data_IF_001769781243
#
_entry.id   IF_001769781243
#
_cell.length_a   1.000
_cell.length_b   1.000
_cell.length_c   1.000
_cell.angle_alpha   90.00
_cell.angle_beta   90.00
_cell.angle_gamma   90.00
#
_symmetry.space_group_name_H-M   'P 1'
#
loop_
_entity.id
_entity.type
_entity.pdbx_description
1 polymer ?
#
# COMPACT_ATOMS: atom_id res chain seq x y z
N UNK A 1 15.56 -14.46 9.60
CA UNK A 1 14.47 -14.22 10.42
C UNK A 1 14.97 -13.34 11.20
N UNK A 2 14.84 -11.87 11.22
CA UNK A 2 15.18 -11.15 12.40
C UNK A 2 13.56 -9.98 12.63
N UNK A 3 13.16 -10.80 13.62
CA UNK A 3 12.40 -10.19 14.62
C UNK A 3 13.02 -8.86 15.10
N UNK A 4 12.56 -7.34 14.44
CA UNK A 4 12.99 -6.19 14.95
C UNK A 4 11.92 -5.75 15.70
N UNK A 5 11.99 -6.12 17.07
CA UNK A 5 10.90 -5.33 17.64
C UNK A 5 11.86 -4.24 18.24
N UNK A 6 11.30 -3.22 17.92
CA UNK A 6 10.98 -1.79 18.02
C UNK A 6 10.76 -1.57 19.41
N UNK A 7 11.32 -1.18 20.76
CA UNK A 7 11.42 -0.63 21.91
C UNK A 7 10.54 0.71 21.74
N UNK A 8 9.62 1.26 21.92
CA UNK A 8 9.45 2.98 22.12
C UNK A 8 9.22 3.36 23.84
N UNK A 9 10.01 3.81 24.09
CA UNK A 9 10.02 4.42 25.63
C UNK A 9 9.05 6.11 25.63
N UNK A 10 8.31 5.29 26.40
CA UNK A 10 7.19 6.23 27.01
C UNK A 10 7.86 7.47 28.33
N UNK A 11 7.77 8.53 27.84
CA UNK A 11 7.78 9.82 29.04
C UNK A 11 6.83 10.60 29.13
N UNK A 12 6.61 11.46 29.86
CA UNK A 12 5.49 12.71 29.69
C UNK A 12 5.56 13.91 29.53
N UNK A 13 4.05 14.55 29.55
CA UNK A 13 4.12 16.06 28.95
C UNK A 13 4.28 16.95 30.22
N UNK A 14 5.25 18.33 29.90
CA UNK A 14 5.16 19.25 30.59
C UNK A 14 5.59 20.41 29.79
N UNK A 15 5.53 21.27 28.87
CA UNK A 15 5.77 22.75 28.72
C UNK A 15 6.84 23.55 28.57
N UNK A 16 7.06 24.62 27.75
CA UNK A 16 8.18 25.65 27.33
C UNK A 16 8.50 26.09 26.42
N UNK A 17 9.09 26.63 25.27
CA UNK A 17 9.78 27.61 24.40
C UNK A 17 11.34 28.20 25.18
N UNK A 18 12.35 27.90 24.19
CA UNK A 18 12.89 28.56 23.84
C UNK A 18 13.99 28.08 22.59
N UNK A 19 14.46 28.96 21.85
CA UNK A 19 15.79 28.64 20.73
C UNK A 19 16.90 28.76 21.59
N UNK A 20 17.69 27.65 20.42
CA UNK A 20 19.21 27.88 20.22
C UNK A 20 19.74 26.49 19.74
N UNK A 21 20.32 27.40 18.83
CA UNK A 21 21.17 25.76 18.11
C UNK A 21 22.67 25.25 18.75
N UNK A 22 22.44 23.79 18.64
CA UNK A 22 24.15 23.47 18.78
C UNK A 22 23.91 22.09 17.94
N UNK A 23 24.94 22.43 16.82
CA UNK A 23 25.53 21.18 15.98
C UNK A 23 26.81 20.30 16.71
N UNK A 24 26.51 19.01 16.34
CA UNK A 24 27.21 18.08 16.84
C UNK A 24 27.58 16.95 16.16
N UNK A 25 29.10 16.24 15.67
CA UNK A 25 29.10 15.09 15.01
C UNK A 25 28.97 14.30 15.70
N UNK A 26 28.69 13.03 14.88
CA UNK A 26 28.56 11.67 15.00
C UNK A 26 29.80 10.72 14.55
N UNK A 27 30.45 10.44 15.68
CA UNK A 27 31.16 9.44 15.32
C UNK A 27 31.20 8.20 15.08
N UNK A 28 31.59 7.32 14.17
CA UNK A 28 31.11 5.76 13.67
C UNK A 28 31.80 4.76 14.63
N UNK A 29 31.38 3.90 15.38
CA UNK A 29 31.65 2.74 15.53
C UNK A 29 30.91 1.71 15.14
N UNK A 30 31.68 0.50 14.37
CA UNK A 30 31.77 -0.86 13.84
C UNK A 30 31.32 -1.86 14.98
N UNK A 31 30.10 -2.52 14.73
CA UNK A 31 29.79 -3.46 15.62
C UNK A 31 30.08 -4.79 14.56
N UNK A 32 30.48 -5.96 15.11
CA UNK A 32 30.99 -6.83 14.52
C UNK A 32 29.91 -8.27 15.01
N UNK A 33 29.89 -9.34 14.30
CA UNK A 33 28.48 -10.22 13.97
C UNK A 33 29.11 -11.54 14.59
N UNK A 34 29.00 -11.91 15.34
CA UNK A 34 29.04 -13.57 15.77
C UNK A 34 28.15 -14.67 15.16
N UNK A 35 28.84 -15.75 14.18
CA UNK A 35 28.22 -16.89 13.73
C UNK A 35 27.13 -17.77 15.04
N UNK A 36 25.99 -17.71 14.87
CA UNK A 36 25.43 -19.11 15.68
C UNK A 36 24.72 -20.05 14.33
N UNK A 37 25.21 -21.31 14.81
CA UNK A 37 24.59 -22.82 14.74
C UNK A 37 23.39 -23.00 14.46
N UNK A 38 23.03 -23.78 13.51
CA UNK A 38 21.81 -24.14 13.23
C UNK A 38 21.54 -25.70 13.34
N UNK A 39 21.29 -26.44 14.21
CA UNK A 39 20.91 -27.81 14.42
C UNK A 39 19.39 -28.03 14.08
N UNK A 40 19.11 -29.19 13.06
CA UNK A 40 18.03 -29.86 12.54
C UNK A 40 17.44 -30.32 13.68
N UNK A 41 16.41 -30.77 13.55
CA UNK A 41 15.62 -32.03 14.54
C UNK A 41 14.39 -32.60 13.56
N UNK A 42 14.89 -33.40 12.32
CA UNK A 42 13.78 -34.15 12.24
C UNK A 42 13.23 -34.91 12.64
N UNK A 43 11.51 -34.82 12.53
CA UNK A 43 10.58 -35.64 12.89
C UNK A 43 10.04 -36.59 11.48
N UNK A 44 10.12 -38.15 12.11
CA UNK A 44 9.82 -38.87 11.51
C UNK A 44 8.44 -39.07 11.66
N UNK A 45 7.46 -39.35 10.37
CA UNK A 45 6.23 -40.19 10.48
C UNK A 45 6.72 -41.77 11.31
N UNK A 46 5.72 -42.07 11.94
CA UNK A 46 5.28 -43.83 11.78
C UNK A 46 3.79 -43.71 12.02
N UNK A 47 3.22 -44.43 10.66
CA UNK A 47 1.58 -45.24 11.09
C UNK A 47 1.54 -46.49 11.78
N UNK A 48 0.80 -46.39 12.51
CA UNK A 48 -0.04 -47.57 12.80
C UNK A 48 -1.59 -47.40 12.64
N UNK A 49 -1.96 -48.35 11.84
CA UNK A 49 -3.39 -48.71 12.14
C UNK A 49 -3.95 -50.00 13.18
N UNK A 50 -4.81 -49.63 13.94
CA UNK A 50 -5.89 -51.24 14.24
C UNK A 50 -7.08 -50.80 13.67
N UNK A 51 -7.71 -51.23 13.43
CA UNK A 51 -9.22 -50.68 13.29
C UNK A 51 -9.92 -51.64 14.56
N UNK A 52 -11.34 -51.16 14.76
CA UNK A 52 -12.33 -51.98 15.70
C UNK A 52 -13.91 -51.26 15.20
N UNK A 53 -14.57 -51.99 14.63
CA UNK A 53 -15.84 -52.40 15.09
C UNK A 53 -17.16 -51.20 15.18
N UNK A 54 -17.84 -51.30 13.49
CA UNK A 54 -18.93 -50.93 13.47
C UNK A 54 -19.77 -50.96 15.02
N UNK A 55 -20.88 -49.73 15.29
CA UNK A 55 -22.02 -50.09 16.02
C UNK A 55 -23.51 -48.88 15.31
N UNK A 56 -24.21 -49.16 14.78
CA UNK A 56 -24.90 -48.52 14.02
C UNK A 56 -26.34 -47.76 14.85
N UNK A 57 -26.59 -46.69 15.16
CA UNK A 57 -27.37 -45.71 15.83
C UNK A 57 -27.54 -44.74 15.14
N UNK A 58 -28.99 -44.21 14.52
CA UNK A 58 -29.09 -43.03 14.15
C UNK A 58 -30.73 -43.35 14.64
N UNK A 59 -31.28 -41.74 15.16
CA UNK A 59 -30.94 -40.12 14.21
C UNK A 59 -31.13 -39.62 15.61
N UNK A 60 -30.74 -38.14 15.63
CA UNK A 60 -31.15 -36.88 15.38
C UNK A 60 -30.03 -35.82 16.05
N UNK A 61 -30.45 -34.53 15.46
CA UNK A 61 -30.00 -33.08 15.95
C UNK A 61 -28.72 -32.58 15.48
N UNK A 62 -28.90 -32.23 13.95
CA UNK A 62 -27.88 -30.75 14.13
C UNK A 62 -26.16 -30.71 14.06
N UNK A 63 -25.89 -31.53 12.89
CA UNK A 63 -24.50 -31.17 12.63
C UNK A 63 -24.48 -29.98 11.98
N UNK A 64 -23.71 -28.79 11.77
CA UNK A 64 -23.30 -27.79 11.57
C UNK A 64 -22.34 -28.07 10.36
N UNK A 65 -22.90 -28.18 9.39
CA UNK A 65 -21.83 -27.97 8.17
C UNK A 65 -20.86 -26.98 7.80
N UNK A 66 -19.60 -27.46 8.30
CA UNK A 66 -18.53 -26.49 8.18
C UNK A 66 -18.79 -25.29 7.49
N UNK A 67 -19.41 -24.46 8.27
CA UNK A 67 -19.71 -22.71 8.48
C UNK A 67 -18.64 -22.22 8.31
N UNK A 68 -18.51 -21.57 6.70
CA UNK A 68 -17.28 -20.19 6.73
C UNK A 68 -17.36 -19.71 7.85
N UNK A 69 -16.05 -19.73 8.72
CA UNK A 69 -15.66 -18.93 9.76
C UNK A 69 -16.29 -17.90 9.50
N UNK A 70 -17.11 -16.70 9.96
CA UNK A 70 -17.47 -15.94 9.68
C UNK A 70 -17.34 -15.08 11.29
N UNK A 71 -17.05 -14.15 11.54
CA UNK A 71 -16.79 -13.58 13.23
C UNK A 71 -18.06 -12.97 13.60
N UNK A 72 -18.79 -12.86 14.06
CA UNK A 72 -19.94 -12.27 14.66
C UNK A 72 -19.75 -10.22 15.11
N UNK A 73 -20.01 -9.77 14.72
CA UNK A 73 -19.65 -8.56 14.85
C UNK A 73 -20.58 -7.80 16.42
N UNK A 74 -19.59 -7.59 17.27
CA UNK A 74 -20.12 -6.63 18.58
C UNK A 74 -19.98 -4.92 18.14
N UNK A 75 -19.28 -4.58 17.77
CA UNK A 75 -19.56 -2.87 17.30
C UNK A 75 -18.81 -2.70 15.81
N UNK A 76 -18.92 -1.24 15.44
CA UNK A 76 -18.25 -0.85 14.69
C UNK A 76 -17.21 0.09 14.74
N UNK A 77 -16.23 0.09 14.10
CA UNK A 77 -15.23 0.83 14.81
C UNK A 77 -14.55 1.33 13.41
N UNK A 78 -13.48 2.44 12.82
CA UNK A 78 -12.78 2.65 12.14
C UNK A 78 -11.31 1.96 12.09
N UNK A 79 -10.53 1.06 11.76
CA UNK A 79 -9.61 0.44 11.18
C UNK A 79 -8.43 0.82 10.35
N UNK A 80 -7.46 0.37 10.62
CA UNK A 80 -6.68 0.65 9.79
C UNK A 80 -6.12 -0.89 9.21
N UNK A 81 -5.78 -1.13 8.23
CA UNK A 81 -5.23 -2.55 7.28
C UNK A 81 -3.95 -2.34 7.08
N UNK A 82 -2.69 -3.58 7.39
CA UNK A 82 -1.53 -3.03 6.49
C UNK A 82 -1.48 -4.22 5.28
N UNK A 83 -1.23 -3.82 4.20
CA UNK A 83 -1.82 -5.09 3.76
C UNK A 83 0.05 -5.21 2.11
N UNK A 84 0.08 -5.97 2.14
CA UNK A 84 0.88 -6.47 0.95
C UNK A 84 0.27 -7.26 -0.51
N UNK A 85 0.73 -7.01 -1.41
CA UNK A 85 0.32 -8.16 -2.67
C UNK A 85 1.55 -7.80 -4.02
N UNK A 86 1.24 -9.47 -4.52
CA UNK A 86 1.78 -9.62 -5.84
C UNK A 86 0.56 -9.14 -7.15
N UNK A 87 1.10 -7.81 -7.70
CA UNK A 87 -0.07 -7.10 -8.53
C UNK A 87 -0.23 -7.87 -9.64
N UNK A 88 0.31 -8.34 -10.44
CA UNK A 88 0.67 -9.19 -11.49
C UNK A 88 -0.86 -9.42 -12.36
N UNK A 89 -1.63 -10.60 -11.27
CA UNK A 89 -2.55 -10.84 -12.32
C UNK A 89 -4.14 -9.59 -11.81
N UNK A 90 -3.50 -8.26 -11.53
CA UNK A 90 -4.60 -7.82 -11.16
C UNK A 90 -4.37 -6.13 -11.91
N UNK A 91 -5.82 -5.71 -12.45
CA UNK A 91 -5.57 -3.92 -12.96
C UNK A 91 -5.06 -3.17 -11.43
N UNK A 92 -4.45 -3.24 -10.75
CA UNK A 92 -4.23 -2.14 -9.96
C UNK A 92 -5.06 -2.57 -8.69
N UNK A 93 -4.77 -1.50 -7.85
CA UNK A 93 -5.38 -1.56 -6.84
C UNK A 93 -6.99 -1.10 -6.18
N UNK A 94 -7.16 -0.47 -7.13
CA UNK A 94 -8.08 0.77 -7.35
C UNK A 94 -9.45 0.00 -8.15
N UNK A 95 -10.93 -0.49 -7.01
CA UNK A 95 -11.76 -1.02 -7.61
C UNK A 95 -12.43 -0.51 -9.04
N UNK A 96 -12.67 -1.03 -9.80
CA UNK A 96 -13.03 -0.60 -10.95
C UNK A 96 -15.27 -1.03 -11.20
N UNK A 97 -15.42 -0.10 -11.70
CA UNK A 97 -17.21 -0.48 -12.11
C UNK A 97 -16.93 -1.71 -12.73
N UNK A 98 -16.15 -1.89 -14.13
CA UNK A 98 -16.38 -3.15 -15.54
C UNK A 98 -16.31 -4.14 -14.79
N UNK A 99 -17.37 -5.33 -15.39
CA UNK A 99 -17.65 -6.63 -15.40
C UNK A 99 -16.31 -7.17 -15.67
N UNK A 100 -16.03 -8.11 -14.39
CA UNK A 100 -15.15 -8.97 -15.05
C UNK A 100 -13.10 -8.19 -15.01
N UNK A 101 -13.30 -6.92 -14.27
CA UNK A 101 -11.71 -7.05 -13.31
C UNK A 101 -11.37 -7.15 -12.34
N UNK A 102 -10.62 -7.74 -12.24
CA UNK A 102 -10.11 -8.30 -11.02
C UNK A 102 -9.08 -7.09 -10.37
N UNK A 103 -9.57 -6.46 -9.22
CA UNK A 103 -8.44 -5.37 -8.35
C UNK A 103 -8.17 -5.87 -6.92
N UNK A 104 -7.10 -5.55 -6.45
CA UNK A 104 -7.30 -5.67 -5.47
C UNK A 104 -8.28 -5.20 -3.98
N UNK A 105 -8.71 -4.09 -4.16
CA UNK A 105 -9.92 -3.62 -3.36
C UNK A 105 -10.93 -4.69 -3.80
N UNK A 106 -11.66 -5.37 -4.16
CA UNK A 106 -12.28 -6.21 -5.16
C UNK A 106 -12.37 -7.41 -4.49
N UNK A 107 -11.33 -7.85 -4.36
CA UNK A 107 -10.76 -9.23 -3.07
C UNK A 107 -10.61 -8.86 -1.73
N UNK A 108 -10.69 -7.62 -1.36
CA UNK A 108 -9.99 -7.26 0.16
C UNK A 108 -11.85 -7.09 0.01
N UNK A 109 -12.42 -6.28 -0.08
CA UNK A 109 -13.75 -6.12 0.17
C UNK A 109 -14.47 -7.43 0.54
N UNK A 110 -14.15 -8.33 -0.77
CA UNK A 110 -14.96 -9.78 -0.79
C UNK A 110 -14.80 -10.68 0.86
N UNK A 111 -13.08 -10.73 0.83
CA UNK A 111 -12.56 -11.21 2.12
C UNK A 111 -13.04 -10.75 3.05
N UNK A 112 -12.94 -9.50 3.45
CA UNK A 112 -13.67 -8.71 4.93
C UNK A 112 -15.01 -8.93 4.90
N UNK A 113 -15.92 -9.16 4.00
CA UNK A 113 -17.13 -9.34 3.86
C UNK A 113 -17.44 -10.97 4.53
N UNK A 114 -16.78 -11.67 4.19
CA UNK A 114 -17.21 -13.08 3.86
C UNK A 114 -16.37 -13.13 5.60
N UNK A 115 -15.39 -12.72 5.96
CA UNK A 115 -15.07 -12.73 7.65
C UNK A 115 -16.07 -12.23 8.59
N UNK A 116 -16.71 -11.51 8.13
CA UNK A 116 -17.97 -10.78 8.89
C UNK A 116 -17.62 -9.48 9.44
N UNK A 117 -16.53 -8.63 8.93
CA UNK A 117 -16.02 -7.34 8.67
C UNK A 117 -16.63 -5.86 8.09
N UNK A 118 -17.72 -6.65 7.35
CA UNK A 118 -18.77 -5.53 6.31
C UNK A 118 -20.51 -6.33 6.75
N UNK A 119 -20.86 -5.54 6.86
CA UNK A 119 -22.85 -5.78 6.81
C UNK A 119 -23.21 -5.47 5.52
N UNK A 120 -23.70 -6.95 5.63
CA UNK A 120 -24.59 -7.13 4.20
C UNK A 120 -25.37 -5.83 3.53
N UNK A 121 -25.64 -4.66 3.73
CA UNK A 121 -26.18 -3.81 3.77
C UNK A 121 -24.97 -3.00 2.95
N UNK A 122 -24.19 -3.13 3.18
CA UNK A 122 -22.88 -1.97 3.13
C UNK A 122 -22.03 -2.52 1.93
N UNK A 123 -22.40 -4.10 1.50
CA UNK A 123 -21.20 -4.63 1.16
C UNK A 123 -21.62 -4.02 -0.31
N UNK A 124 -20.45 -4.01 -1.64
CA UNK A 124 -20.59 -3.49 -3.14
C UNK A 124 -20.70 -1.76 -2.75
N UNK A 125 -20.41 -1.21 -1.46
CA UNK A 125 -20.30 0.15 -1.77
C UNK A 125 -19.26 0.88 -0.40
N UNK A 126 -18.19 1.03 -0.66
CA UNK A 126 -16.71 1.17 -0.41
C UNK A 126 -16.80 2.68 -0.11
N UNK A 127 -17.92 3.79 -0.15
CA UNK A 127 -18.47 4.52 0.19
C UNK A 127 -19.33 4.65 1.73
N UNK A 128 -20.04 3.98 1.89
CA UNK A 128 -20.99 3.36 2.91
C UNK A 128 -19.88 3.15 4.37
N UNK A 129 -19.01 2.42 4.03
CA UNK A 129 -17.96 2.31 5.21
C UNK A 129 -16.16 3.14 4.84
N UNK A 130 -16.93 4.46 4.21
CA UNK A 130 -15.45 5.70 4.69
C UNK A 130 -14.07 4.55 4.25
N UNK A 131 -14.35 3.74 3.19
CA UNK A 131 -13.06 2.96 2.92
C UNK A 131 -11.95 4.26 2.05
N UNK A 132 -10.75 4.06 2.38
CA UNK A 132 -9.84 5.16 1.74
C UNK A 132 -8.49 4.43 1.71
N UNK A 133 -7.03 4.95 1.11
CA UNK A 133 -6.50 4.34 0.52
C UNK A 133 -5.29 4.96 1.04
N UNK A 134 -3.44 4.51 0.70
CA UNK A 134 -2.31 5.71 1.36
C UNK A 134 -2.03 5.73 -0.29
N UNK A 135 -1.85 4.80 -1.38
CA UNK A 135 -1.57 4.93 -2.42
C UNK A 135 -2.49 4.34 -3.51
N UNK A 136 -2.58 4.48 -5.15
CA UNK A 136 -3.21 4.40 -6.38
C UNK A 136 -1.59 3.13 -6.82
N UNK A 137 -2.38 1.95 -7.00
CA UNK A 137 -0.93 1.23 -7.67
C UNK A 137 -1.71 1.02 -9.06
N UNK A 138 -1.05 1.27 -10.53
CA UNK A 138 -1.31 0.54 -11.57
C UNK A 138 -1.32 -0.81 -11.43
N UNK A 139 -1.73 -1.16 -12.90
CA UNK A 139 -1.82 -2.60 -13.04
C UNK A 139 -0.40 -3.04 -12.98
N UNK A 140 -0.73 -4.29 -12.73
CA UNK A 140 1.06 -5.32 -12.48
C UNK A 140 1.70 -4.86 -11.26
N UNK A 141 1.28 -3.76 -10.65
CA UNK A 141 2.39 -3.35 -9.31
C UNK A 141 2.29 -3.64 -8.09
N UNK A 142 3.13 -4.56 -7.70
CA UNK A 142 3.65 -4.87 -6.20
C UNK A 142 3.00 -3.79 -5.24
N UNK A 143 3.04 -4.23 -4.19
CA UNK A 143 3.31 -3.72 -2.92
C UNK A 143 2.98 -4.80 -1.47
N UNK A 144 3.88 -4.37 -0.78
CA UNK A 144 4.60 -4.84 0.92
C UNK A 144 3.67 -3.98 1.48
N UNK A 145 3.28 -2.82 0.95
CA UNK A 145 2.96 -1.74 2.74
C UNK A 145 1.75 -0.99 2.00
N UNK A 146 1.16 -1.36 1.42
CA UNK A 146 -0.27 -0.13 1.30
C UNK A 146 -1.21 -0.53 2.10
N UNK A 147 -1.43 0.73 2.70
CA UNK A 147 -2.61 0.86 4.01
C UNK A 147 -3.88 1.22 3.67
N UNK A 148 -4.68 0.35 4.01
CA UNK A 148 -5.89 1.02 3.29
C UNK A 148 -6.65 0.93 5.29
N UNK A 149 -8.02 2.09 5.47
CA UNK A 149 -8.40 2.56 6.52
C UNK A 149 -10.34 2.03 6.03
N UNK A 150 -10.91 1.76 6.94
CA UNK A 150 -12.61 1.35 6.63
C UNK A 150 -13.01 1.55 7.87
N UNK A 151 -14.54 1.60 7.60
CA UNK A 151 -15.41 1.14 9.26
C UNK A 151 -15.62 -0.11 9.21
N UNK A 152 -15.22 -0.69 9.90
CA UNK A 152 -15.47 -2.54 9.84
C UNK A 152 -16.45 -2.57 11.08
N UNK A 153 -17.20 -4.16 11.17
CA UNK A 153 -17.51 -4.91 12.25
C UNK A 153 -16.09 -5.56 12.73
N UNK A 154 -16.85 -5.51 14.07
CA UNK A 154 -15.31 -5.97 15.17
C UNK A 154 -16.11 -6.73 15.76
N UNK A 155 -15.42 -8.17 16.24
CA UNK A 155 -15.73 -9.12 16.98
C UNK A 155 -15.59 -8.28 18.54
N UNK A 156 -16.38 -8.90 19.17
CA UNK A 156 -15.91 -8.93 21.03
C UNK A 156 -14.17 -8.90 21.46
N UNK A 157 -14.18 -10.29 20.99
CA UNK A 157 -12.17 -10.56 21.18
C UNK A 157 -11.24 -9.75 20.46
N UNK A 158 -11.68 -8.65 19.45
CA UNK A 158 -10.61 -8.20 18.84
C UNK A 158 -9.66 -7.26 19.82
N UNK A 159 -8.39 -7.53 19.54
CA UNK A 159 -7.45 -6.77 20.04
C UNK A 159 -7.30 -7.21 21.59
N UNK A 160 -8.05 -8.19 22.06
CA UNK A 160 -7.67 -8.99 23.10
C UNK A 160 -6.49 -9.74 23.05
N UNK A 161 -5.12 -9.35 24.24
CA UNK A 161 -4.17 -9.98 23.55
C UNK A 161 -3.39 -9.78 21.99
N UNK A 162 -4.03 -9.35 21.40
CA UNK A 162 -2.95 -8.91 20.31
C UNK A 162 -3.03 -7.69 19.78
N UNK A 163 -1.81 -6.83 20.38
CA UNK A 163 -1.50 -5.64 20.12
C UNK A 163 -1.63 -5.13 18.48
N UNK A 164 -1.15 -6.33 17.54
CA UNK A 164 -0.38 -6.00 16.26
C UNK A 164 -2.19 -6.31 15.29
N UNK A 165 -2.94 -6.72 15.85
CA UNK A 165 -4.39 -7.12 15.45
C UNK A 165 -4.10 -8.62 14.31
N UNK A 166 -3.40 -9.29 14.25
CA UNK A 166 -3.07 -10.36 14.09
C UNK A 166 -4.21 -11.30 13.40
N UNK A 167 -5.03 -11.18 14.25
CA UNK A 167 -5.80 -12.71 14.37
C UNK A 167 -6.95 -12.43 13.80
N UNK A 168 -7.67 -10.73 13.79
CA UNK A 168 -8.44 -10.67 12.47
C UNK A 168 -7.99 -10.69 11.25
N UNK A 169 -6.19 -10.18 10.66
CA UNK A 169 -5.73 -9.96 9.96
C UNK A 169 -5.77 -11.70 9.32
N UNK A 170 -5.34 -12.71 10.09
CA UNK A 170 -5.61 -14.09 9.61
C UNK A 170 -6.73 -14.02 9.30
N UNK A 171 -7.75 -14.50 9.87
CA UNK A 171 -9.27 -14.16 9.51
C UNK A 171 -9.57 -13.74 8.55
N UNK A 172 -9.36 -12.94 7.88
CA UNK A 172 -9.60 -12.25 6.78
C UNK A 172 -8.59 -13.13 5.82
N UNK A 173 -7.49 -13.47 6.17
CA UNK A 173 -6.40 -13.70 5.28
C UNK A 173 -7.30 -15.23 4.71
N UNK A 174 -8.21 -16.19 5.61
CA UNK A 174 -8.35 -17.28 5.08
C UNK A 174 -9.47 -17.23 3.91
N UNK A 175 -9.85 -15.68 3.40
CA UNK A 175 -10.88 -15.77 2.61
C UNK A 175 -10.29 -14.90 1.01
N UNK A 176 -8.43 -14.83 1.58
CA UNK A 176 -7.91 -14.11 0.60
C UNK A 176 -7.21 -15.03 -0.39
N UNK A 177 -6.99 -14.52 -1.67
CA UNK A 177 -6.05 -15.50 -3.05
C UNK A 177 -4.71 -15.37 -2.18
N UNK A 178 -3.75 -16.05 -2.41
CA UNK A 178 -2.49 -16.62 -1.94
C UNK A 178 -1.28 -15.05 -1.74
N UNK A 179 -2.07 -14.70 -2.97
CA UNK A 179 -0.74 -13.26 -3.70
C UNK A 179 -1.28 -11.90 -2.89
N UNK A 180 -2.29 -11.88 -2.05
CA UNK A 180 -2.58 -11.13 -1.24
C UNK A 180 -2.77 -11.37 0.34
N UNK A 181 -2.17 -10.60 1.04
CA UNK A 181 -1.86 -10.66 2.32
C UNK A 181 -2.32 -9.57 3.11
N UNK A 182 -2.99 -9.27 4.47
CA UNK A 182 -3.17 -8.68 5.52
C UNK A 182 -2.51 -8.85 6.51
N UNK A 183 -1.55 -8.05 6.81
CA UNK A 183 -0.25 -8.44 7.96
C UNK A 183 -0.57 -8.12 9.23
N UNK A 184 -1.93 -7.14 9.39
CA UNK A 184 -2.68 -6.26 11.01
C UNK A 184 -3.40 -5.41 10.58
N UNK A 185 -4.48 -5.56 11.46
CA UNK A 185 -5.65 -4.55 11.40
C UNK A 185 -6.16 -3.97 12.84
N UNK A 186 -5.95 -2.47 12.41
CA UNK A 186 -5.82 -1.79 14.00
C UNK A 186 -6.01 -0.86 13.86
N UNK A 187 -7.02 -0.61 15.31
CA UNK A 187 -8.04 0.76 15.56
C UNK A 187 -7.60 2.12 15.45
N UNK A 188 -8.03 2.71 14.46
CA UNK A 188 -7.79 3.78 14.41
C UNK A 188 -9.24 5.36 14.60
N UNK A 189 -8.63 6.74 14.67
CA UNK A 189 -9.09 8.00 15.08
C UNK A 189 -10.38 8.05 13.79
N UNK A 190 -11.04 8.19 14.21
CA UNK A 190 -12.74 8.68 13.07
C UNK A 190 -12.24 9.22 12.00
N UNK A 191 -11.60 10.25 11.98
CA UNK A 191 -10.81 11.17 11.20
C UNK A 191 -9.76 10.55 10.53
N UNK A 192 -9.20 9.26 10.44
CA UNK A 192 -7.41 9.25 10.06
C UNK A 192 -8.09 8.95 8.25
N UNK A 193 -7.23 9.41 7.48
CA UNK A 193 -7.05 9.10 6.46
C UNK A 193 -5.70 8.76 5.89
N UNK A 194 -5.32 7.97 5.26
CA UNK A 194 -4.22 7.26 5.05
C UNK A 194 -3.52 7.87 4.10
N UNK A 195 -4.23 8.41 2.77
CA UNK A 195 -3.46 9.33 1.87
C UNK A 195 -3.01 10.52 2.28
N UNK A 196 -3.54 11.06 3.32
CA UNK A 196 -3.41 12.35 3.94
C UNK A 196 -1.92 12.42 5.17
N UNK A 197 -2.32 10.93 5.81
CA UNK A 197 -1.15 10.80 7.18
C UNK A 197 -0.07 10.36 6.60
N UNK A 198 -0.24 10.12 5.02
CA UNK A 198 1.22 9.26 4.62
C UNK A 198 2.14 10.88 3.89
N UNK A 199 3.29 10.81 4.61
CA UNK A 199 4.60 12.18 4.37
C UNK A 199 5.54 11.23 3.29
N UNK A 200 5.53 9.74 2.84
CA UNK A 200 6.74 9.35 2.11
C UNK A 200 5.92 7.93 1.85
N UNK A 201 6.73 7.95 0.50
CA UNK A 201 5.99 6.44 -0.29
C UNK A 201 7.73 6.08 -0.73
N UNK A 202 7.95 4.82 -0.27
CA UNK A 202 9.07 4.29 -1.05
C UNK A 202 8.90 3.09 -1.68
N UNK A 203 9.53 3.34 -2.82
CA UNK A 203 9.41 2.64 -4.16
C UNK A 203 10.74 1.82 -4.66
N UNK A 204 10.69 0.33 -4.76
CA UNK A 204 11.77 -0.53 -5.04
C UNK A 204 11.58 -1.06 -7.10
N UNK A 205 12.07 -0.93 -7.36
CA UNK A 205 12.36 -1.19 -8.65
C UNK A 205 13.22 -2.18 -8.73
N UNK A 206 13.03 -3.50 -9.28
CA UNK A 206 13.63 -4.95 -9.52
C UNK A 206 13.95 -4.72 -11.20
N UNK A 207 15.26 -4.48 -11.70
CA UNK A 207 15.39 -4.42 -13.60
C UNK A 207 16.38 -5.21 -13.80
N UNK A 208 16.45 -6.08 -14.47
CA UNK A 208 17.59 -7.11 -15.07
C UNK A 208 18.84 -5.85 -15.28
N UNK A 209 19.95 -6.30 -15.26
CA UNK A 209 21.36 -5.52 -14.86
C UNK A 209 21.52 -5.13 -16.43
N UNK A 210 21.24 -6.01 -17.23
CA UNK A 210 21.66 -5.64 -18.94
C UNK A 210 20.69 -3.94 -19.33
N UNK A 211 19.86 -3.84 -18.47
CA UNK A 211 19.08 -2.15 -18.57
C UNK A 211 20.39 -1.14 -18.81
N UNK A 212 21.06 -1.17 -17.61
CA UNK A 212 21.90 -0.39 -17.63
C UNK A 212 23.45 -0.80 -18.22
N UNK A 213 23.50 -2.04 -19.10
CA UNK A 213 24.59 -2.02 -20.05
C UNK A 213 25.40 -3.35 -19.43
N UNK A 214 25.07 -4.15 -18.63
CA UNK A 214 25.89 -4.97 -17.89
C UNK A 214 25.49 -6.27 -18.46
N UNK A 215 26.62 -6.88 -18.94
CA UNK A 215 26.68 -8.18 -19.70
C UNK A 215 26.98 -9.16 -18.98
N UNK A 216 26.64 -10.43 -19.00
CA UNK A 216 27.56 -11.75 -19.02
C UNK A 216 29.17 -11.28 -18.61
N UNK A 217 29.28 -10.92 -19.71
CA UNK A 217 30.75 -11.16 -20.16
C UNK A 217 31.74 -9.92 -19.86
N UNK A 218 31.04 -8.94 -18.95
CA UNK A 218 31.60 -7.43 -18.68
C UNK A 218 32.99 -7.96 -16.90
N UNK A 219 33.66 -7.35 -16.95
CA UNK A 219 35.03 -6.99 -16.40
C UNK A 219 34.09 -6.29 -15.01
N UNK A 220 34.49 -7.07 -13.54
CA UNK A 220 34.43 -6.28 -12.29
C UNK A 220 34.57 -4.38 -12.30
N UNK A 221 35.27 -4.04 -13.15
CA UNK A 221 35.60 -2.52 -13.44
C UNK A 221 34.39 -1.95 -14.56
N UNK A 222 34.21 -3.12 -15.64
CA UNK A 222 33.25 -2.48 -16.67
C UNK A 222 31.94 -2.40 -15.10
N UNK A 223 31.35 -3.56 -14.82
CA UNK A 223 29.91 -3.33 -13.84
C UNK A 223 29.95 -2.32 -12.69
N UNK A 224 31.42 -1.80 -12.37
CA UNK A 224 31.64 -0.79 -11.08
C UNK A 224 31.19 0.56 -11.78
N UNK A 225 32.38 0.35 -13.12
CA UNK A 225 31.46 1.58 -13.85
C UNK A 225 30.26 1.93 -14.27
N UNK A 226 29.41 0.93 -14.66
CA UNK A 226 27.77 1.08 -14.63
C UNK A 226 26.93 1.58 -13.72
N UNK A 227 27.46 1.18 -12.43
CA UNK A 227 27.11 1.31 -11.33
C UNK A 227 26.96 2.49 -10.77
N UNK A 228 27.95 2.79 -10.92
CA UNK A 228 28.42 3.99 -10.48
C UNK A 228 28.09 5.57 -11.63
N UNK A 229 27.91 5.22 -12.23
CA UNK A 229 27.26 6.15 -13.49
C UNK A 229 25.94 6.32 -13.27
N UNK A 230 24.71 4.50 -13.43
CA UNK A 230 23.41 4.75 -13.37
C UNK A 230 23.44 5.42 -11.62
N UNK A 231 24.43 5.46 -10.68
CA UNK A 231 23.82 5.88 -9.32
C UNK A 231 24.32 7.42 -9.06
N UNK A 232 25.19 7.82 -10.17
CA UNK A 232 25.16 9.49 -10.45
C UNK A 232 23.92 10.30 -10.98
N UNK A 233 23.57 9.70 -12.12
CA UNK A 233 22.17 9.84 -12.90
C UNK A 233 20.96 9.56 -11.90
N UNK A 234 20.75 8.37 -10.90
CA UNK A 234 19.79 8.74 -9.61
C UNK A 234 19.56 9.94 -8.92
N UNK A 235 20.94 10.03 -8.29
CA UNK A 235 21.27 11.33 -7.26
C UNK A 235 20.90 12.81 -8.37
N UNK A 236 20.68 13.04 -9.69
CA UNK A 236 20.61 14.15 -10.02
C UNK A 236 18.53 14.28 -9.61
N UNK A 237 17.87 13.46 -9.49
CA UNK A 237 16.71 13.04 -9.25
C UNK A 237 16.19 13.38 -7.82
N UNK A 238 17.07 13.78 -6.65
CA UNK A 238 16.97 13.99 -5.35
C UNK A 238 16.65 15.68 -5.67
N UNK A 239 15.35 15.85 -4.51
CA UNK A 239 15.43 17.46 -4.60
C UNK A 239 13.90 17.09 -4.86
N UNK A 240 14.04 19.06 -5.18
CA UNK A 240 12.12 19.28 -5.84
C UNK A 240 12.74 20.10 -6.88
N UNK A 241 12.57 19.22 -8.17
CA UNK A 241 12.45 19.68 -9.55
C UNK A 241 11.06 19.28 -10.56
N UNK A 242 10.95 20.03 -11.27
CA UNK A 242 9.74 19.87 -12.52
C UNK A 242 9.56 18.88 -13.30
N UNK A 243 8.89 17.70 -12.81
CA UNK A 243 9.20 16.34 -12.84
C UNK A 243 7.92 16.28 -14.16
N UNK A 244 6.98 17.64 -14.96
CA UNK A 244 6.08 17.26 -15.86
C UNK A 244 6.25 16.27 -16.65
N UNK A 245 7.64 16.42 -17.33
CA UNK A 245 8.13 15.24 -18.45
C UNK A 245 7.89 13.87 -17.91
N UNK A 246 7.44 13.26 -16.34
CA UNK A 246 7.62 11.99 -16.08
C UNK A 246 6.41 11.87 -15.89
N UNK A 247 5.24 12.83 -16.31
CA UNK A 247 3.54 12.33 -16.03
C UNK A 247 2.60 11.77 -17.73
N UNK A 248 1.93 11.89 -17.62
CA UNK A 248 1.08 11.65 -18.88
C UNK A 248 0.69 12.87 -19.09
N UNK A 249 1.04 13.64 -20.26
CA UNK A 249 0.60 15.30 -20.65
C UNK A 249 -1.03 15.50 -20.37
N UNK A 250 -1.67 14.48 -20.78
CA UNK A 250 -3.04 14.67 -20.50
C UNK A 250 -3.27 15.26 -19.53
N UNK A 251 -3.01 15.03 -18.27
CA UNK A 251 -3.41 15.44 -16.99
C UNK A 251 -3.07 16.60 -16.43
N UNK A 252 -2.26 17.84 -17.46
CA UNK A 252 -2.01 18.78 -17.24
C UNK A 252 -2.07 20.00 -18.19
N UNK A 253 -2.11 19.57 -19.33
CA UNK A 253 -2.99 20.11 -20.26
C UNK A 253 -4.09 20.84 -20.32
N UNK A 254 -4.54 21.95 -20.11
CA UNK A 254 -5.94 22.63 -20.02
C UNK A 254 -6.57 22.48 -21.73
N UNK A 255 -7.32 21.96 -21.58
CA UNK A 255 -7.94 21.66 -22.80
C UNK A 255 -8.87 23.46 -22.99
N UNK A 256 -8.91 23.74 -24.20
CA UNK A 256 -9.48 24.81 -24.82
C UNK A 256 -10.09 24.29 -24.96
N UNK A 257 -12.16 25.35 -25.08
CA UNK A 257 -12.77 24.65 -25.68
C UNK A 257 -12.57 24.90 -26.94
N UNK A 258 -12.84 23.54 -27.52
CA UNK A 258 -13.27 24.04 -29.18
C UNK A 258 -14.32 24.59 -29.91
N UNK A 259 -14.62 25.71 -29.28
CA UNK A 259 -15.59 26.83 -29.76
C UNK A 259 -15.65 26.27 -31.64
N UNK A 260 -17.32 26.22 -31.62
CA UNK A 260 -17.12 26.03 -32.76
C UNK A 260 -16.99 27.38 -34.06
N UNK A 261 -16.33 26.85 -34.86
CA UNK A 261 -15.86 28.06 -36.18
C UNK A 261 -17.06 28.64 -36.99
N UNK A 262 -17.57 29.88 -36.61
CA UNK A 262 -18.82 29.95 -37.91
C UNK A 262 -17.88 30.32 -39.07
N UNK A 263 -18.30 30.38 -40.12
CA UNK A 263 -17.53 30.29 -41.59
C UNK A 263 -17.00 31.84 -41.53
N UNK A 264 -16.29 31.78 -42.56
CA UNK A 264 -15.70 32.94 -42.88
C UNK A 264 -16.10 34.41 -43.00
N UNK A 265 -15.15 35.04 -42.82
CA UNK A 265 -15.00 36.37 -42.45
C UNK A 265 -13.18 36.84 -42.56
N UNK A 266 -13.33 37.56 -43.89
CA UNK A 266 -11.64 38.05 -44.27
C UNK A 266 -11.55 39.30 -43.23
N UNK A 267 -10.64 39.05 -41.99
CA UNK A 267 -9.83 40.26 -41.40
C UNK A 267 -8.74 39.98 -41.12
N UNK A 268 -8.13 40.91 -42.05
CA UNK A 268 -6.12 41.25 -42.06
C UNK A 268 -6.32 42.17 -40.67
N UNK A 269 -5.55 41.59 -39.49
CA UNK A 269 -4.54 42.89 -38.75
C UNK A 269 -3.29 42.30 -38.02
N UNK A 270 -2.12 42.36 -38.49
CA UNK A 270 -0.71 42.43 -37.75
C UNK A 270 -1.23 42.73 -36.07
N UNK A 271 -0.66 41.54 -35.07
CA UNK A 271 -0.49 41.69 -33.73
C UNK A 271 1.03 42.13 -33.43
N UNK A 272 1.57 43.12 -33.09
CA UNK A 272 2.70 43.68 -32.91
C UNK A 272 3.43 42.62 -31.55
N UNK A 273 4.35 42.43 -30.98
CA UNK A 273 4.87 41.55 -30.06
C UNK A 273 5.23 42.51 -29.37
N UNK A 274 4.49 42.67 -28.02
CA UNK A 274 4.65 43.86 -26.97
C UNK A 274 5.95 42.81 -26.09
N UNK A 275 7.08 43.36 -25.94
CA UNK A 275 8.02 42.78 -25.17
C UNK A 275 7.50 44.01 -23.45
N UNK A 276 6.83 43.17 -22.47
CA UNK A 276 6.69 43.36 -21.24
C UNK A 276 5.86 42.43 -20.81
N UNK A 277 6.96 41.72 -19.67
CA UNK A 277 6.34 40.37 -18.88
C UNK A 277 6.82 41.42 -17.59
N UNK A 278 5.39 41.53 -17.10
CA UNK A 278 5.53 41.72 -15.24
C UNK A 278 5.79 40.46 -14.29
N UNK A 279 6.75 41.25 -13.85
CA UNK A 279 7.35 40.46 -13.35
C UNK A 279 6.74 40.26 -11.68
N UNK A 280 5.74 39.33 -11.88
CA UNK A 280 4.98 38.77 -10.57
C UNK A 280 5.37 37.59 -10.37
N UNK A 281 6.36 37.28 -9.02
CA UNK A 281 6.52 36.03 -8.47
C UNK A 281 5.58 35.18 -8.23
N UNK A 282 5.31 34.04 -9.17
CA UNK A 282 4.08 33.00 -9.45
C UNK A 282 4.55 31.70 -8.50
N UNK A 283 4.26 32.58 -7.15
CA UNK A 283 4.77 31.15 -5.61
C UNK A 283 3.39 30.17 -5.88
N UNK A 284 3.86 29.17 -6.75
CA UNK A 284 3.52 28.08 -7.22
C UNK A 284 3.05 27.18 -5.71
N UNK A 285 1.98 27.38 -4.79
CA UNK A 285 1.04 26.19 -4.03
C UNK A 285 0.73 25.47 -4.85
N UNK A 286 1.50 24.53 -4.97
CA UNK A 286 0.43 23.03 -4.93
C UNK A 286 -1.05 22.76 -4.71
N UNK A 287 -2.06 23.24 -4.85
CA UNK A 287 -3.42 22.22 -4.43
C UNK A 287 -3.32 20.99 -4.73
N UNK A 288 -3.43 20.12 -3.55
CA UNK A 288 -3.58 18.75 -3.18
C UNK A 288 -4.45 18.07 -4.08
N UNK A 289 -5.59 18.65 -4.63
CA UNK A 289 -6.71 18.27 -4.98
C UNK A 289 -6.37 17.83 -6.30
N UNK A 290 -5.83 17.67 -7.38
CA UNK A 290 -5.55 17.38 -8.62
C UNK A 290 -5.04 15.85 -8.97
N UNK A 291 -4.84 14.99 -8.29
CA UNK A 291 -4.67 13.86 -8.49
C UNK A 291 -6.32 13.00 -8.39
N UNK A 292 -7.02 13.93 -9.37
CA UNK A 292 -8.65 13.10 -9.04
C UNK A 292 -9.28 13.13 -10.20
N UNK A 293 -8.69 12.03 -11.42
CA UNK A 293 -9.25 11.65 -11.99
C UNK A 293 -8.94 9.60 -12.07
#
# INVERSE_FOLDING_TARGET
MAVLCLRIPLTPWNRKSLYSSWSRRFHSSKMQIPRTIVCLSTCSLSAAAQGLTLSSQSPTSNQPSAASAKWESFRKKKVVMRVGYVGTNYKGLQLQRDDNIRTIEEELESAIYKAGGIKGSNFGNLHRISWARSSRTDKGVHSLATMISLKMEIPEYAWKDDPNGIVLANFVNTHLPEDIRVFGILPVQRSFDPRRECHVRNYSYLLPAEVIGIKRSSSAAEIDNHLLDFSNILNTFEGEHPFHNYTARSKYRREFPTEGLPGRGHFSRRVKLSSKAPSKEIKWRWPWEWAER
#
